data_IF_884660067842
#
_entry.id   IF_884660067842
#
_cell.length_a   1.000
_cell.length_b   1.000
_cell.length_c   1.000
_cell.angle_alpha   90.00
_cell.angle_beta   90.00
_cell.angle_gamma   90.00
#
_symmetry.space_group_name_H-M   'P 1'
#
loop_
_entity.id
_entity.type
_entity.pdbx_description
1 polymer ?
#
# COMPACT_ATOMS: atom_id res chain seq x y z
N UNK A 1 8.15 3.69 25.88
CA UNK A 1 7.74 5.28 25.78
C UNK A 1 8.98 5.91 24.89
N UNK A 2 10.16 6.04 25.52
CA UNK A 2 11.15 6.92 24.84
C UNK A 2 11.78 5.94 23.41
N UNK A 3 11.59 4.82 23.31
CA UNK A 3 11.43 4.74 21.69
C UNK A 3 10.24 4.71 21.01
N UNK A 4 9.27 4.83 21.49
CA UNK A 4 7.93 5.57 20.95
C UNK A 4 8.16 6.48 20.54
N UNK A 5 8.85 7.40 21.30
CA UNK A 5 8.80 8.95 21.04
C UNK A 5 9.97 9.33 19.72
N UNK A 6 11.30 8.31 19.35
CA UNK A 6 11.85 8.55 18.69
C UNK A 6 12.04 8.14 17.15
N UNK A 7 10.66 7.06 17.25
CA UNK A 7 10.28 6.54 16.27
C UNK A 7 8.89 7.49 15.85
N UNK A 8 8.50 7.92 16.82
CA UNK A 8 7.37 9.17 16.34
C UNK A 8 8.05 10.46 15.22
N UNK A 9 9.53 11.09 15.88
CA UNK A 9 10.21 12.10 15.84
C UNK A 9 10.93 11.54 14.31
N UNK A 10 10.83 10.56 13.95
CA UNK A 10 11.56 9.99 12.78
C UNK A 10 10.41 10.05 12.09
N UNK A 11 9.16 9.72 12.40
CA UNK A 11 8.35 9.71 10.94
C UNK A 11 7.91 10.70 10.41
N UNK A 12 7.97 11.86 11.63
CA UNK A 12 8.15 13.75 11.10
C UNK A 12 8.68 13.79 10.12
N UNK A 13 10.11 13.62 10.70
CA UNK A 13 11.52 13.75 9.92
C UNK A 13 11.28 13.29 8.44
N UNK A 14 10.59 12.39 8.01
CA UNK A 14 10.83 11.83 6.49
C UNK A 14 9.34 12.41 6.13
N UNK A 15 8.06 12.71 6.96
CA UNK A 15 7.15 13.33 6.06
C UNK A 15 7.31 15.02 5.73
N UNK A 16 8.17 15.48 6.56
CA UNK A 16 8.62 16.86 6.20
C UNK A 16 9.59 16.78 4.90
N UNK A 17 10.50 16.16 4.83
CA UNK A 17 11.65 15.58 3.52
C UNK A 17 10.65 15.19 2.53
N UNK A 18 9.53 14.48 2.59
CA UNK A 18 8.68 14.01 1.49
C UNK A 18 7.55 15.30 0.92
N UNK A 19 7.36 15.98 2.13
CA UNK A 19 6.54 16.96 1.28
C UNK A 19 7.60 18.50 0.79
N UNK A 20 8.96 18.50 1.02
CA UNK A 20 9.75 19.12 0.44
C UNK A 20 9.81 18.89 -1.17
N UNK A 21 10.07 17.35 -0.76
CA UNK A 21 10.47 16.74 -3.19
C UNK A 21 9.41 17.34 -3.34
N UNK A 22 8.39 16.95 -2.62
CA UNK A 22 6.56 17.71 -3.61
C UNK A 22 6.69 18.23 -4.41
N UNK A 23 6.96 19.97 -3.48
CA UNK A 23 7.04 20.83 -3.68
C UNK A 23 7.52 21.24 -5.25
N UNK A 24 8.92 20.38 -5.19
CA UNK A 24 9.88 20.27 -6.39
C UNK A 24 9.32 19.60 -7.45
N UNK A 25 8.27 18.69 -7.20
CA UNK A 25 7.81 17.62 -8.15
C UNK A 25 8.44 16.28 -8.33
N UNK A 26 9.45 16.00 -7.01
CA UNK A 26 10.46 14.57 -7.18
C UNK A 26 9.91 13.58 -6.41
N UNK A 27 8.83 13.16 -7.10
CA UNK A 27 7.65 12.02 -6.65
C UNK A 27 8.15 10.85 -5.91
N UNK A 28 9.52 10.31 -6.53
CA UNK A 28 9.93 9.30 -6.61
C UNK A 28 10.85 9.25 -5.16
N UNK A 29 11.23 10.42 -4.97
CA UNK A 29 11.85 10.49 -3.75
C UNK A 29 11.31 10.80 -2.29
N UNK A 30 10.30 11.09 -2.73
CA UNK A 30 9.24 11.91 -2.19
C UNK A 30 7.96 10.91 -1.55
N UNK A 31 8.22 9.79 -2.36
CA UNK A 31 7.18 8.64 -1.60
C UNK A 31 8.00 7.53 -1.16
N UNK A 32 9.57 7.73 -1.76
CA UNK A 32 10.50 6.73 -0.67
C UNK A 32 10.53 7.65 0.94
N UNK A 33 10.19 8.51 0.85
CA UNK A 33 10.39 8.71 2.63
C UNK A 33 8.86 8.49 3.24
N UNK A 34 7.83 8.72 2.49
CA UNK A 34 6.37 8.46 3.00
C UNK A 34 6.45 6.84 2.99
N UNK A 35 7.50 5.99 2.52
CA UNK A 35 7.66 4.43 2.87
C UNK A 35 8.41 4.34 3.72
N UNK A 36 9.49 5.13 4.61
CA UNK A 36 10.24 4.56 5.48
C UNK A 36 9.45 5.36 6.49
N UNK A 37 8.48 6.82 6.65
CA UNK A 37 7.49 6.63 7.75
C UNK A 37 6.76 5.48 7.75
N UNK A 38 6.25 5.27 6.54
CA UNK A 38 4.99 4.10 6.74
C UNK A 38 5.67 2.59 7.40
N UNK A 39 7.05 2.15 7.12
CA UNK A 39 7.88 1.05 7.64
C UNK A 39 7.40 1.45 9.77
N UNK A 40 8.05 2.86 10.18
CA UNK A 40 8.17 3.39 11.38
C UNK A 40 6.84 2.81 11.92
N UNK A 41 6.17 3.97 11.17
CA UNK A 41 4.86 3.61 12.24
C UNK A 41 4.12 1.95 12.23
N UNK A 42 4.56 0.83 10.99
CA UNK A 42 3.79 0.19 11.21
C UNK A 42 4.91 -0.98 11.98
N UNK A 43 6.21 -0.73 12.62
CA UNK A 43 6.83 -0.71 13.19
C UNK A 43 6.46 -0.85 14.93
N UNK A 44 5.74 0.55 15.24
CA UNK A 44 5.02 1.15 16.41
C UNK A 44 3.75 0.29 16.46
N UNK A 45 2.89 -0.72 15.64
CA UNK A 45 1.82 -1.09 15.30
C UNK A 45 0.77 -0.30 14.99
N UNK A 46 1.04 0.93 15.07
CA UNK A 46 0.19 1.72 14.37
C UNK A 46 -0.51 1.60 12.64
N UNK A 47 -0.69 0.36 12.61
CA UNK A 47 -1.41 -0.32 11.25
C UNK A 47 -2.18 0.93 10.49
N UNK A 48 -3.12 1.68 11.09
CA UNK A 48 -3.57 2.61 10.65
C UNK A 48 -3.08 3.55 9.68
N UNK A 49 -1.89 4.30 10.21
CA UNK A 49 -1.14 5.62 9.85
C UNK A 49 -0.49 5.00 8.96
N UNK A 50 0.21 3.65 9.02
CA UNK A 50 1.37 2.69 8.36
C UNK A 50 0.28 2.79 6.80
N UNK A 51 -0.39 2.23 7.08
CA UNK A 51 -1.87 1.67 5.86
C UNK A 51 -1.37 3.42 5.02
N UNK A 52 -1.94 4.25 5.51
CA UNK A 52 -2.25 5.37 4.92
C UNK A 52 -1.09 5.55 4.11
N UNK A 53 0.05 6.23 4.89
CA UNK A 53 1.63 6.53 4.42
C UNK A 53 2.17 5.52 3.06
N UNK A 54 1.65 3.76 3.36
CA UNK A 54 2.06 3.31 2.12
C UNK A 54 1.10 3.30 0.67
N UNK A 55 -0.15 3.44 0.91
CA UNK A 55 -0.89 4.23 0.09
C UNK A 55 -0.47 5.22 -0.64
N UNK A 56 -0.40 6.52 0.26
CA UNK A 56 0.43 7.55 -0.20
C UNK A 56 1.53 7.59 -1.24
N UNK A 57 2.99 6.50 -1.13
CA UNK A 57 3.80 6.50 -1.46
C UNK A 57 3.44 5.45 -2.75
N UNK A 58 2.68 4.61 -2.36
CA UNK A 58 1.98 3.74 -3.64
C UNK A 58 1.42 4.61 -4.85
N UNK A 59 0.80 6.03 -4.39
CA UNK A 59 0.34 7.01 -5.26
C UNK A 59 1.25 7.94 -6.05
N UNK A 60 2.16 8.18 -5.21
CA UNK A 60 3.47 8.99 -5.56
C UNK A 60 4.80 7.95 -6.55
N UNK A 61 4.92 6.75 -5.49
CA UNK A 61 5.58 6.38 -6.74
C UNK A 61 5.11 5.82 -8.09
N UNK A 62 3.72 5.58 -8.45
CA UNK A 62 2.56 5.61 -9.58
C UNK A 62 2.76 6.49 -10.52
N UNK A 63 2.90 7.57 -10.06
CA UNK A 63 3.09 8.83 -10.61
C UNK A 63 4.38 8.89 -11.14
N UNK A 64 5.34 8.68 -10.68
CA UNK A 64 6.79 8.54 -11.21
C UNK A 64 6.75 7.38 -12.02
N UNK A 65 5.99 6.70 -12.16
CA UNK A 65 6.17 5.38 -13.11
C UNK A 65 6.81 4.13 -12.62
N UNK A 66 7.00 4.58 -11.29
CA UNK A 66 7.92 3.30 -10.81
C UNK A 66 6.68 1.70 -10.35
N UNK A 67 6.52 1.50 -11.15
CA UNK A 67 5.40 0.15 -10.97
C UNK A 67 5.82 -0.82 -9.94
N UNK A 68 7.00 -1.17 -9.83
CA UNK A 68 8.08 -2.02 -8.75
C UNK A 68 7.75 -1.61 -7.49
N UNK A 69 8.27 -0.29 -6.85
CA UNK A 69 7.51 0.24 -5.58
C UNK A 69 6.23 0.43 -5.56
N UNK A 70 5.41 0.82 -6.22
CA UNK A 70 4.26 1.10 -6.64
C UNK A 70 3.28 0.04 -6.14
N UNK A 71 3.36 -1.55 -6.52
CA UNK A 71 2.59 -2.21 -6.53
C UNK A 71 2.64 -2.66 -4.98
N UNK A 72 4.27 -2.68 -4.57
CA UNK A 72 4.58 -3.30 -3.47
C UNK A 72 3.99 -2.91 -2.39
N UNK A 73 3.88 -1.03 -2.25
CA UNK A 73 3.66 -0.33 -1.29
C UNK A 73 1.96 -0.05 -1.11
N UNK A 74 1.58 -0.33 -2.44
CA UNK A 74 -0.16 -0.89 -2.34
C UNK A 74 -0.46 -2.08 -2.22
N UNK A 75 0.38 -3.11 -1.99
CA UNK A 75 0.26 -4.53 -1.38
C UNK A 75 0.20 -4.41 -0.05
N UNK A 76 0.80 -3.73 0.31
CA UNK A 76 1.47 -3.82 1.69
C UNK A 76 0.40 -2.88 2.36
N UNK A 77 -0.15 -1.55 2.02
CA UNK A 77 -1.20 -0.87 2.53
C UNK A 77 -2.47 -1.72 2.54
N UNK A 78 -2.52 -2.51 1.42
CA UNK A 78 -3.78 -3.20 1.53
C UNK A 78 -4.11 -4.84 2.62
N UNK A 79 -2.78 -5.37 2.93
CA UNK A 79 -2.42 -6.18 4.01
C UNK A 79 -2.77 -5.81 5.14
N UNK A 80 -2.14 -4.43 5.36
CA UNK A 80 -2.73 -3.61 6.66
C UNK A 80 -4.24 -3.21 6.74
N UNK A 81 -5.06 -2.49 5.81
CA UNK A 81 -6.26 -2.18 5.70
C UNK A 81 -7.17 -3.64 6.54
N UNK A 82 -6.60 -4.44 5.68
CA UNK A 82 -7.18 -6.07 5.94
C UNK A 82 -7.04 -6.20 7.58
N UNK A 83 -6.20 -6.27 8.01
CA UNK A 83 -5.96 -6.47 9.72
C UNK A 83 -6.19 -5.37 10.43
N UNK A 84 -6.74 -3.94 10.07
CA UNK A 84 -7.80 -3.40 10.83
C UNK A 84 -9.14 -3.44 10.55
N UNK A 85 -9.58 -4.28 9.31
CA UNK A 85 -10.81 -5.00 8.73
C UNK A 85 -11.56 -3.68 8.14
N UNK A 86 -10.49 -2.63 7.34
CA UNK A 86 -11.43 -1.80 6.27
C UNK A 86 -11.15 -2.71 5.22
N UNK A 87 -12.05 -3.21 4.88
CA UNK A 87 -11.73 -4.65 3.94
C UNK A 87 -12.17 -3.69 2.24
N UNK A 88 -12.90 -3.13 2.17
CA UNK A 88 -13.11 -2.25 0.97
C UNK A 88 -12.14 -1.53 0.32
N UNK A 89 -11.27 -0.78 1.47
CA UNK A 89 -9.78 -0.36 1.36
C UNK A 89 -8.47 -1.03 0.78
N UNK A 90 -8.67 -2.33 1.65
CA UNK A 90 -7.94 -3.27 1.15
C UNK A 90 -8.33 -4.01 -0.03
N UNK A 91 -9.80 -4.29 -0.76
CA UNK A 91 -9.83 -4.77 -1.43
C UNK A 91 -9.53 -3.99 -2.85
N UNK A 92 -9.75 -2.23 -2.71
CA UNK A 92 -9.28 -1.68 -3.61
C UNK A 92 -7.28 -1.59 -3.97
N UNK A 93 -6.91 -1.49 -2.65
CA UNK A 93 -5.42 -1.46 -3.00
C UNK A 93 -4.63 -2.79 -3.41
N UNK A 94 -5.61 -4.23 -3.40
CA UNK A 94 -5.07 -4.89 -3.43
C UNK A 94 -5.33 -5.39 -5.19
N UNK A 95 -6.23 -4.28 -6.02
CA UNK A 95 -6.77 -4.15 -7.28
C UNK A 95 -5.78 -3.34 -7.73
N UNK A 96 -5.57 -2.27 -7.21
CA UNK A 96 -4.65 -1.02 -7.93
C UNK A 96 -2.90 -2.10 -7.65
N UNK A 97 -2.40 -2.60 -6.94
CA UNK A 97 -1.44 -3.35 -7.18
C UNK A 97 -1.38 -4.58 -8.21
N UNK A 98 -2.55 -5.27 -8.56
CA UNK A 98 -2.40 -6.40 -9.47
C UNK A 98 -2.40 -5.05 -10.65
N UNK A 99 -2.87 -4.60 -11.05
CA UNK A 99 -2.73 -3.37 -12.27
C UNK A 99 -1.31 -3.00 -12.37
N UNK A 100 -0.73 -3.03 -11.27
CA UNK A 100 1.04 -2.74 -10.91
C UNK A 100 1.95 -3.68 -11.73
N UNK A 101 1.54 -4.76 -11.18
CA UNK A 101 2.13 -5.93 -11.29
C UNK A 101 1.97 -6.84 -12.78
N UNK A 102 0.57 -6.63 -13.29
CA UNK A 102 0.14 -6.63 -14.45
C UNK A 102 1.18 -5.90 -15.65
N UNK A 103 1.41 -4.57 -15.31
CA UNK A 103 2.38 -3.86 -16.01
C UNK A 103 3.74 -4.34 -16.39
N UNK A 104 3.97 -4.93 -14.82
CA UNK A 104 5.79 -5.72 -14.96
C UNK A 104 5.66 -6.77 -15.68
N UNK A 105 4.81 -7.44 -16.16
CA UNK A 105 4.28 -9.08 -16.25
C UNK A 105 4.44 -10.08 -15.29
N UNK A 106 4.22 -9.30 -13.87
CA UNK A 106 4.60 -10.62 -12.53
C UNK A 106 3.21 -11.35 -12.73
N UNK A 107 3.24 -12.01 -13.34
CA UNK A 107 1.63 -13.32 -13.01
C UNK A 107 1.53 -13.44 -11.49
N UNK A 108 2.60 -14.10 -10.83
CA UNK A 108 2.48 -14.55 -9.46
C UNK A 108 1.82 -13.68 -8.65
N UNK A 109 2.48 -11.87 -8.51
CA UNK A 109 2.02 -11.35 -8.01
C UNK A 109 1.13 -10.72 -7.96
N UNK A 110 0.83 -10.56 -9.34
CA UNK A 110 -1.05 -10.10 -9.85
C UNK A 110 -2.15 -11.25 -9.24
N UNK A 111 -1.23 -12.50 -9.64
CA UNK A 111 -2.67 -13.66 -8.85
C UNK A 111 -2.58 -13.50 -7.79
N UNK A 112 -1.74 -13.25 -6.46
CA UNK A 112 -1.72 -12.64 -5.09
C UNK A 112 -2.53 -11.67 -4.64
N UNK A 113 -2.42 -10.78 -5.61
CA UNK A 113 -3.06 -9.47 -5.56
C UNK A 113 -4.88 -9.36 -5.70
N UNK A 114 -5.04 -10.40 -6.98
CA UNK A 114 -6.45 -10.56 -7.09
C UNK A 114 -7.10 -11.59 -6.32
N UNK A 115 -6.49 -12.74 -5.29
CA UNK A 115 -6.67 -13.15 -5.16
C UNK A 115 -7.09 -12.30 -2.95
N UNK A 116 -6.09 -11.56 -2.94
CA UNK A 116 -6.35 -10.64 -2.10
C UNK A 116 -7.56 -10.22 -2.43
N UNK A 117 -7.59 -9.08 -3.00
CA UNK A 117 -8.92 -8.88 -3.06
C UNK A 117 -9.90 -9.51 -3.37
N UNK A 118 -10.46 -10.67 -3.74
CA UNK A 118 -11.26 -12.13 -3.70
C UNK A 118 -11.59 -11.99 -2.28
N UNK A 119 -10.19 -11.98 -1.23
CA UNK A 119 -11.00 -12.16 0.43
C UNK A 119 -11.47 -10.92 0.89
N UNK A 120 -10.97 -10.04 0.24
CA UNK A 120 -11.49 -8.87 1.18
C UNK A 120 -12.88 -8.87 0.60
N UNK A 121 -13.34 -9.06 -0.33
CA UNK A 121 -14.96 -9.45 -0.86
C UNK A 121 -15.65 -10.16 -0.31
N UNK A 122 -15.10 -11.35 -0.05
CA UNK A 122 -15.52 -12.42 1.03
C UNK A 122 -15.89 -12.24 2.41
N UNK A 123 -14.87 -11.10 3.15
CA UNK A 123 -14.99 -10.54 4.41
C UNK A 123 -16.36 -9.40 4.48
N UNK A 124 -16.82 -8.42 2.90
CA UNK A 124 -17.49 -7.69 3.18
C UNK A 124 -18.83 -8.52 2.47
N UNK A 125 -19.14 -9.58 2.07
CA UNK A 125 -20.27 -10.81 1.99
C UNK A 125 -20.35 -10.45 0.34
N UNK A 126 -19.51 -9.80 -0.34
CA UNK A 126 -19.64 -10.11 -1.88
C UNK A 126 -18.91 -11.36 -2.17
N UNK A 127 -19.67 -12.56 -1.64
CA UNK A 127 -18.95 -13.40 -2.63
C UNK A 127 -19.19 -13.77 -3.98
N UNK A 128 -20.28 -13.48 -4.95
CA UNK A 128 -20.27 -13.66 -5.88
C UNK A 128 -19.36 -12.86 -6.83
N UNK A 129 -18.89 -11.89 -6.34
CA UNK A 129 -17.91 -10.56 -6.83
C UNK A 129 -16.54 -11.56 -6.40
N UNK A 130 -15.93 -11.86 -5.10
CA UNK A 130 -15.23 -12.72 -5.14
C UNK A 130 -14.54 -14.07 -5.94
N UNK A 131 -15.45 -14.36 -6.35
CA UNK A 131 -15.66 -15.71 -6.92
C UNK A 131 -14.87 -15.84 -8.46
N UNK A 132 -15.73 -14.35 -8.80
CA UNK A 132 -15.64 -13.69 -10.48
C UNK A 132 -14.41 -13.11 -10.51
N UNK A 133 -13.58 -13.10 -9.18
CA UNK A 133 -11.97 -12.48 -9.45
C UNK A 133 -11.43 -13.65 -9.39
N UNK A 134 -11.60 -14.99 -8.65
CA UNK A 134 -10.23 -15.68 -8.15
C UNK A 134 -10.70 -16.34 -10.16
N UNK A 135 -12.02 -16.63 -10.70
CA UNK A 135 -11.79 -16.99 -12.10
C UNK A 135 -11.06 -16.27 -12.74
N UNK A 136 -10.50 -14.98 -12.49
CA UNK A 136 -9.48 -14.71 -13.33
C UNK A 136 -7.96 -15.12 -13.20
N UNK A 137 -7.65 -15.90 -12.24
CA UNK A 137 -6.43 -16.31 -11.98
C UNK A 137 -6.53 -17.78 -11.82
N UNK A 138 -7.39 -18.36 -12.24
CA UNK A 138 -7.51 -20.13 -12.03
C UNK A 138 -7.53 -20.68 -13.58
#
# INVERSE_FOLDING_TARGET
MEDDLKLSEKIEDFLREAEKLLKENDYGRAAYQEMLAAKAAASTRDFKTAAELYERAGEHFLKDRDYDFSSKNFRNAAKLFMKIENFEKAKDLFLKAAECFSLLRDDNSYKECILGAAKSLEKLGRTQEAENLKKKVT
#
